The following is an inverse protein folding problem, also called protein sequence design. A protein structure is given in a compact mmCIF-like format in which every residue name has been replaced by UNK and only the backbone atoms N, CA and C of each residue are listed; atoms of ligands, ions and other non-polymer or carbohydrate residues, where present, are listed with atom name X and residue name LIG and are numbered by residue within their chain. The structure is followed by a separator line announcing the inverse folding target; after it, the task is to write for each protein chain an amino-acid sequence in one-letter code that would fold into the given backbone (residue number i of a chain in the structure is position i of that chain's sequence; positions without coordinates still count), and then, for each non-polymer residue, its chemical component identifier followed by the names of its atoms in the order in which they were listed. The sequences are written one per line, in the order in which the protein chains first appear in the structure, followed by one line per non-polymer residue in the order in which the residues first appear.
data_IF_729934816282
#
_entry.id   IF_729934816282
#
_cell.length_a   1.000
_cell.length_b   1.000
_cell.length_c   1.000
_cell.angle_alpha   90.00
_cell.angle_beta   90.00
_cell.angle_gamma   90.00
#
_symmetry.space_group_name_H-M   'P 1'
#
loop_
_entity.id
_entity.type
_entity.pdbx_description
1 polymer ?
#
# COMPACT_ATOMS: atom_id res chain seq x y z
N UNK A 1 7.28 -5.09 -4.77
CA UNK A 1 5.45 -4.56 -4.86
C UNK A 1 5.73 -2.95 -4.79
N UNK A 2 5.32 -2.53 -6.26
CA UNK A 2 5.11 -0.84 -6.02
C UNK A 2 3.67 -0.21 -5.36
N UNK A 3 2.82 -1.14 -5.29
CA UNK A 3 1.99 -0.33 -4.35
C UNK A 3 2.71 -0.02 -2.76
N UNK A 4 3.56 -1.06 -2.62
CA UNK A 4 4.11 -0.51 -0.60
C UNK A 4 5.01 0.33 -0.98
N UNK A 5 5.80 0.74 -2.18
CA UNK A 5 6.64 1.79 -1.93
C UNK A 5 5.93 2.84 -2.70
N UNK A 6 4.58 3.19 -3.25
CA UNK A 6 3.85 4.26 -3.51
C UNK A 6 3.38 4.90 -2.76
N UNK A 7 3.02 4.04 -1.65
CA UNK A 7 2.31 4.05 0.11
C UNK A 7 3.67 4.38 0.69
N UNK A 8 4.19 3.75 0.61
CA UNK A 8 5.22 3.84 1.75
C UNK A 8 5.90 6.11 1.96
N UNK A 9 6.15 6.07 0.55
CA UNK A 9 6.48 7.51 0.34
C UNK A 9 5.31 8.23 0.41
N UNK A 10 4.03 8.40 0.44
CA UNK A 10 2.62 8.84 0.70
C UNK A 10 2.43 8.85 2.29
N UNK A 11 2.55 7.94 3.12
CA UNK A 11 1.53 7.10 4.39
C UNK A 11 2.27 6.99 5.47
N UNK A 12 3.76 6.82 5.05
CA UNK A 12 4.60 6.26 6.36
C UNK A 12 4.75 7.47 7.80
N UNK A 13 4.35 8.53 7.55
CA UNK A 13 4.53 9.29 8.56
C UNK A 13 2.99 9.45 9.46
N UNK A 14 2.33 8.71 8.91
CA UNK A 14 0.94 8.58 9.87
C UNK A 14 0.29 6.94 9.87
N UNK A 15 0.54 5.90 8.80
CA UNK A 15 0.10 4.70 8.90
C UNK A 15 1.08 3.85 8.73
N UNK A 16 1.00 2.38 9.47
CA UNK A 16 2.01 1.68 9.28
C UNK A 16 1.28 0.35 8.00
N UNK A 17 2.16 0.16 7.38
CA UNK A 17 2.01 -0.58 5.92
C UNK A 17 2.01 -1.78 6.07
N UNK A 18 1.38 -2.97 6.86
CA UNK A 18 1.73 -4.43 6.58
C UNK A 18 1.05 -5.25 5.71
N UNK A 19 2.21 -5.94 5.08
CA UNK A 19 1.74 -6.94 4.47
C UNK A 19 0.92 -8.45 5.23
N UNK A 20 -0.45 -9.12 4.37
CA UNK A 20 -0.98 -9.72 5.29
C UNK A 20 -0.95 -11.33 4.04
N UNK A 21 -1.34 -12.28 4.33
CA UNK A 21 -1.58 -13.56 3.66
C UNK A 21 -3.00 -14.17 3.56
N UNK A 22 -4.03 -14.66 2.97
CA UNK A 22 -5.16 -15.20 2.61
C UNK A 22 -5.66 -15.20 4.09
N UNK A 23 -4.57 -15.66 4.65
CA UNK A 23 -5.55 -16.51 6.53
C UNK A 23 -5.45 -16.03 7.11
N UNK A 24 -4.73 -14.77 7.24
CA UNK A 24 -4.79 -13.44 8.79
C UNK A 24 -6.31 -13.05 7.93
N UNK A 25 -6.64 -12.91 6.89
CA UNK A 25 -7.43 -11.85 6.71
C UNK A 25 -8.96 -12.98 6.65
N UNK A 26 -8.70 -14.31 6.40
CA UNK A 26 -10.08 -15.01 7.25
C UNK A 26 -10.08 -15.31 8.48
N UNK A 27 -8.75 -15.25 9.20
CA UNK A 27 -8.68 -16.20 10.74
C UNK A 27 -8.66 -15.05 11.98
N UNK A 28 -8.10 -13.87 11.67
CA UNK A 28 -7.56 -12.91 12.82
C UNK A 28 -8.69 -11.66 12.99
N UNK A 29 -8.36 -11.13 13.57
CA UNK A 29 -9.42 -10.01 13.99
C UNK A 29 -8.63 -8.35 13.84
N UNK A 30 -8.26 -8.55 12.66
CA UNK A 30 -7.67 -6.85 11.35
C UNK A 30 -8.54 -5.86 11.82
N UNK A 31 -9.93 -5.83 11.09
CA UNK A 31 -10.92 -4.88 10.93
C UNK A 31 -10.88 -3.75 11.91
N UNK A 32 -10.81 -3.99 13.04
CA UNK A 32 -10.60 -2.53 13.96
C UNK A 32 -9.73 -1.92 14.19
N UNK A 33 -8.50 -2.47 13.47
CA UNK A 33 -7.20 -1.54 13.62
C UNK A 33 -6.74 -1.53 12.33
N UNK A 34 -7.56 -1.75 11.36
CA UNK A 34 -7.04 -1.34 10.09
C UNK A 34 -7.71 0.13 9.20
N UNK A 35 -7.02 0.83 9.19
CA UNK A 35 -7.46 2.26 8.42
C UNK A 35 -7.99 2.12 7.16
N UNK A 36 -7.19 1.03 6.30
CA UNK A 36 -7.28 0.80 4.81
C UNK A 36 -6.92 -0.83 4.32
N UNK A 37 -7.71 -1.61 3.84
CA UNK A 37 -7.56 -2.79 3.05
C UNK A 37 -7.02 -2.92 1.79
N UNK A 38 -6.09 -3.26 1.23
CA UNK A 38 -5.47 -3.10 -0.04
C UNK A 38 -5.65 -4.58 -0.83
N UNK A 39 -5.81 -4.58 -1.62
CA UNK A 39 -5.38 -5.86 -2.58
C UNK A 39 -5.16 -5.44 -3.87
N UNK A 40 -3.83 -5.72 -4.20
CA UNK A 40 -2.78 -5.63 -5.25
C UNK A 40 -3.49 -5.68 -6.51
N UNK A 41 -2.70 -5.17 -7.46
CA UNK A 41 -2.77 -5.29 -8.53
C UNK A 41 -1.93 -7.16 -8.89
N UNK A 42 -2.76 -8.06 -10.20
CA UNK A 42 -2.43 -9.49 -9.90
C UNK A 42 -3.43 -10.54 -10.78
N UNK A 43 -3.73 -11.97 -11.05
CA UNK A 43 -4.37 -12.30 -11.21
C UNK A 43 -5.71 -13.05 -10.64
N UNK A 44 -6.53 -12.11 -10.92
CA UNK A 44 -8.22 -12.05 -10.03
C UNK A 44 -8.11 -13.32 -9.96
N UNK A 45 -8.30 -14.18 -10.56
CA UNK A 45 -8.80 -16.37 -10.57
C UNK A 45 -8.05 -16.11 -9.13
N UNK A 46 -6.37 -16.02 -8.80
CA UNK A 46 -5.83 -16.49 -7.43
C UNK A 46 -6.89 -15.79 -6.39
N UNK A 47 -7.02 -14.46 -6.01
CA UNK A 47 -7.81 -13.77 -5.04
C UNK A 47 -9.27 -14.31 -4.67
N UNK A 48 -10.01 -14.73 -5.83
CA UNK A 48 -11.32 -15.63 -6.22
C UNK A 48 -11.21 -17.06 -5.41
N UNK A 49 -10.10 -17.78 -5.56
CA UNK A 49 -9.31 -18.96 -4.91
C UNK A 49 -9.47 -19.02 -3.50
N UNK A 50 -8.76 -18.02 -3.49
CA UNK A 50 -8.36 -18.15 -1.71
C UNK A 50 -8.95 -16.88 -0.59
N UNK A 51 -10.05 -15.74 -1.15
CA UNK A 51 -10.31 -15.47 -0.71
C UNK A 51 -12.13 -15.40 -0.43
N UNK A 52 -12.23 -16.15 -1.37
CA UNK A 52 -13.89 -16.09 -1.58
C UNK A 52 -15.05 -16.65 -0.72
N UNK A 53 -14.60 -17.72 0.67
CA UNK A 53 -15.36 -17.97 1.74
C UNK A 53 -15.19 -17.32 2.85
N UNK A 54 -14.91 -17.06 3.80
CA UNK A 54 -15.03 -16.55 5.30
C UNK A 54 -14.24 -15.16 4.86
N UNK A 55 -12.88 -15.33 4.66
CA UNK A 55 -12.48 -13.74 4.11
C UNK A 55 -13.11 -12.82 3.54
N UNK A 56 -13.94 -13.00 2.53
CA UNK A 56 -14.62 -12.35 2.01
C UNK A 56 -15.98 -11.70 2.11
N UNK A 57 -16.49 -12.68 3.38
CA UNK A 57 -17.46 -11.98 4.11
C UNK A 57 -17.01 -11.02 4.85
N UNK A 58 -15.84 -11.36 5.60
CA UNK A 58 -15.32 -10.51 6.82
C UNK A 58 -14.46 -9.33 5.96
N UNK A 59 -14.16 -9.37 4.76
CA UNK A 59 -13.54 -8.17 3.94
C UNK A 59 -15.07 -7.16 3.50
N UNK A 60 -16.53 -7.71 3.24
CA UNK A 60 -17.40 -7.26 3.21
C UNK A 60 -18.17 -6.81 4.64
N UNK A 61 -18.31 -7.48 4.93
CA UNK A 61 -18.81 -6.95 7.02
C UNK A 61 -17.94 -5.88 7.27
N UNK A 62 -16.18 -5.45 6.86
CA UNK A 62 -15.56 -4.45 7.69
C UNK A 62 -15.94 -2.93 6.81
N UNK A 63 -16.33 -3.45 5.14
CA UNK A 63 -16.84 -2.37 4.36
C UNK A 63 -17.81 -2.04 4.79
N UNK A 64 -18.81 -2.64 5.25
CA UNK A 64 -20.44 -2.59 5.39
C UNK A 64 -20.48 -1.64 6.85
N UNK A 65 -19.43 -2.11 7.58
CA UNK A 65 -19.69 -1.26 9.11
C UNK A 65 -18.67 -0.07 8.79
N UNK A 66 -18.26 0.82 8.10
CA UNK A 66 -17.74 2.11 7.46
C UNK A 66 -15.66 1.78 7.22
N UNK A 67 -15.38 0.76 7.15
CA UNK A 67 -14.42 0.05 6.46
C UNK A 67 -13.85 0.71 5.12
N UNK A 68 -12.82 0.38 4.85
CA UNK A 68 -12.21 1.35 3.30
C UNK A 68 -11.41 -0.06 2.59
N UNK A 69 -11.89 0.11 1.44
CA UNK A 69 -11.25 -0.82 0.24
C UNK A 69 -10.04 0.08 -0.82
N UNK A 70 -9.56 -0.91 -1.20
CA UNK A 70 -8.89 -0.12 -2.62
C UNK A 70 -7.87 -1.44 -2.75
N UNK A 71 -8.39 -1.79 -4.67
CA UNK A 71 -8.47 -2.68 -4.86
C UNK A 71 -7.88 -2.55 -6.51
N UNK A 72 -6.97 -2.66 -6.62
CA UNK A 72 -5.88 -2.41 -8.06
C UNK A 72 -6.23 -3.80 -9.49
N UNK A 73 -6.45 -3.17 -10.22
CA UNK A 73 -6.22 -4.22 -11.51
C UNK A 73 -7.20 -5.78 -11.10
N UNK A 74 -6.50 -7.05 -10.62
CA UNK A 74 -7.10 -7.79 -10.35
C UNK A 74 -8.09 -7.80 -8.60
N UNK A 75 -7.23 -7.02 -7.65
CA UNK A 75 -7.84 -6.74 -6.86
C UNK A 75 -9.20 -6.02 -6.86
N UNK A 76 -9.50 -5.03 -7.82
CA UNK A 76 -10.45 -4.19 -8.37
C UNK A 76 -11.62 -4.76 -8.72
N UNK A 77 -10.76 -5.77 -9.63
CA UNK A 77 -12.27 -6.66 -10.53
C UNK A 77 -12.60 -7.82 -9.42
N UNK A 78 -11.69 -8.17 -8.00
CA UNK A 78 -12.30 -9.01 -7.15
C UNK A 78 -13.71 -8.14 -6.18
N UNK A 79 -13.80 -6.91 -6.39
CA UNK A 79 -14.64 -5.99 -5.67
C UNK A 79 -15.91 -6.12 -6.55
N UNK A 80 -16.24 -6.20 -7.64
CA UNK A 80 -16.93 -6.19 -8.31
C UNK A 80 -18.07 -7.47 -8.55
N UNK A 81 -19.43 -7.70 -9.02
CA UNK A 81 -20.27 -9.00 -8.43
C UNK A 81 -19.80 -9.68 -9.70
N UNK A 82 -19.24 -9.13 -10.76
CA UNK A 82 -18.83 -9.95 -12.04
C UNK A 82 -17.63 -9.86 -12.33
N UNK A 83 -16.76 -10.51 -13.43
CA UNK A 83 -15.88 -10.28 -13.95
C UNK A 83 -16.31 -10.79 -16.09
N UNK A 84 -15.92 -10.52 -16.58
CA UNK A 84 -15.96 -10.64 -18.28
C UNK A 84 -14.31 -10.19 -18.86
N UNK A 85 -13.11 -11.28 -18.62
CA UNK A 85 -12.42 -11.14 -19.20
C UNK A 85 -11.68 -11.49 -20.29
N UNK A 86 -11.40 -10.58 -21.34
CA UNK A 86 -10.78 -11.55 -22.77
C UNK A 86 -11.89 -12.70 -23.01
N UNK A 87 -12.99 -12.71 -23.47
CA UNK A 87 -13.81 -13.65 -23.57
C UNK A 87 -13.33 -14.42 -25.30
N UNK A 88 -13.67 -15.57 -25.35
CA UNK A 88 -13.56 -16.24 -25.99
C UNK A 88 -12.09 -16.24 -26.22
N UNK A 89 -11.18 -16.43 -25.44
CA UNK A 89 -9.62 -16.53 -25.71
C UNK A 89 -9.02 -17.67 -24.78
N UNK A 90 -7.76 -18.06 -25.10
CA UNK A 90 -7.08 -19.08 -23.66
C UNK A 90 -6.99 -18.08 -22.53
N UNK A 91 -7.36 -17.35 -22.14
CA UNK A 91 -6.31 -16.32 -20.86
C UNK A 91 -7.97 -16.07 -20.23
N UNK A 92 -9.34 -16.48 -20.96
CA UNK A 92 -10.37 -15.77 -20.66
C UNK A 92 -10.76 -15.96 -18.81
N UNK A 93 -11.55 -15.32 -18.49
CA UNK A 93 -11.81 -15.57 -16.97
C UNK A 93 -13.32 -14.73 -16.90
N UNK A 94 -14.15 -15.57 -16.43
CA UNK A 94 -15.49 -14.90 -16.83
C UNK A 94 -16.18 -15.46 -15.47
N UNK A 95 -17.03 -14.89 -14.77
CA UNK A 95 -17.71 -15.28 -13.59
C UNK A 95 -18.27 -14.24 -12.32
N UNK A 96 -18.92 -14.86 -11.42
CA UNK A 96 -19.14 -13.97 -10.15
C UNK A 96 -17.98 -14.01 -9.61
N UNK A 97 -18.04 -12.67 -8.81
CA UNK A 97 -16.90 -12.20 -7.53
C UNK A 97 -17.58 -11.94 -6.05
N UNK A 98 -17.26 -12.47 -4.86
CA UNK A 98 -17.94 -12.30 -3.75
C UNK A 98 -18.01 -11.04 -3.14
N UNK A 99 -17.40 -10.16 -3.64
CA UNK A 99 -17.63 -8.84 -2.66
C UNK A 99 -18.49 -8.12 -3.56
N UNK A 100 -19.25 -8.14 -4.58
CA UNK A 100 -19.96 -7.76 -4.99
C UNK A 100 -19.91 -5.95 -4.30
N UNK A 101 -18.93 -5.03 -4.25
CA UNK A 101 -18.80 -3.72 -3.43
C UNK A 101 -18.97 -2.66 -4.87
N UNK A 102 -19.14 -3.35 -5.87
CA UNK A 102 -20.14 -2.74 -7.34
C UNK A 102 -20.91 -3.98 -7.60
N UNK A 103 -21.99 -3.57 -7.95
CA UNK A 103 -22.98 -4.54 -8.55
C UNK A 103 -22.97 -5.23 -9.40
N UNK A 104 -22.09 -4.31 -10.36
CA UNK A 104 -22.13 -5.04 -11.89
C UNK A 104 -20.57 -5.32 -12.08
N UNK A 105 -20.22 -5.97 -13.60
CA UNK A 105 -18.96 -6.90 -13.54
C UNK A 105 -17.94 -5.41 -14.52
N UNK A 106 -16.92 -5.82 -14.28
CA UNK A 106 -15.84 -5.32 -14.59
C UNK A 106 -15.28 -6.29 -16.09
N UNK A 107 -15.07 -5.14 -16.83
CA UNK A 107 -14.83 -5.61 -18.54
C UNK A 107 -13.38 -5.04 -18.69
N UNK A 108 -12.58 -6.30 -18.94
CA UNK A 108 -11.49 -6.54 -19.75
C UNK A 108 -10.59 -7.07 -20.59
N UNK A 109 -9.43 -6.93 -21.02
CA UNK A 109 -8.56 -5.80 -20.80
C UNK A 109 -9.28 -4.94 -21.69
N UNK A 110 -9.08 -3.60 -21.43
CA UNK A 110 -9.69 -2.42 -21.73
C UNK A 110 -9.03 -2.28 -23.18
N UNK A 111 -8.03 -2.15 -23.31
CA UNK A 111 -7.04 -2.28 -24.93
C UNK A 111 -6.83 -3.92 -25.13
N UNK A 112 -7.33 -4.20 -26.26
CA UNK A 112 -6.68 -5.41 -26.72
C UNK A 112 -4.74 -5.42 -26.80
N UNK A 113 -4.72 -7.09 -26.82
CA UNK A 113 -3.49 -7.48 -26.70
C UNK A 113 -2.92 -8.01 -25.70
N UNK A 114 -3.62 -8.27 -24.45
CA UNK A 114 -3.12 -8.88 -23.23
C UNK A 114 -2.95 -9.92 -23.56
N UNK A 115 -1.26 -10.02 -22.82
CA UNK A 115 -1.12 -11.47 -22.44
C UNK A 115 0.16 -11.61 -21.19
N UNK A 116 -0.57 -12.55 -20.57
CA UNK A 116 -0.02 -13.30 -18.88
C UNK A 116 1.25 -13.05 -19.43
N UNK A 117 2.02 -13.02 -17.95
CA UNK A 117 4.07 -13.17 -18.20
C UNK A 117 4.39 -12.73 -18.95
N UNK A 118 3.63 -11.68 -19.56
CA UNK A 118 4.13 -10.73 -20.87
C UNK A 118 3.84 -9.07 -20.61
N UNK A 119 4.73 -7.88 -21.20
CA UNK A 119 4.53 -6.79 -21.09
C UNK A 119 4.05 -5.65 -22.15
N UNK A 120 4.32 -6.46 -23.24
CA UNK A 120 4.27 -6.47 -24.46
C UNK A 120 3.01 -5.44 -24.80
N UNK A 121 1.89 -5.22 -23.95
CA UNK A 121 1.28 -4.69 -24.58
C UNK A 121 0.62 -3.86 -23.70
N UNK A 122 1.47 -3.17 -22.10
CA UNK A 122 1.74 -2.18 -21.08
C UNK A 122 1.58 -0.99 -21.91
N UNK A 123 1.55 -0.30 -21.25
CA UNK A 123 1.38 1.42 -21.77
C UNK A 123 1.37 2.47 -21.38
N UNK A 124 1.73 3.60 -21.09
CA UNK A 124 0.97 5.01 -20.33
C UNK A 124 -0.39 5.23 -21.11
N UNK A 125 -1.40 5.64 -19.91
CA UNK A 125 -2.97 5.45 -20.81
C UNK A 125 -2.98 7.14 -20.07
N UNK A 126 -4.01 7.60 -20.75
CA UNK A 126 -4.35 9.06 -19.89
C UNK A 126 -5.27 9.11 -19.23
N UNK A 127 -5.88 9.29 -18.18
CA UNK A 127 -7.51 8.96 -17.41
C UNK A 127 -7.79 10.52 -17.38
N UNK A 128 -8.84 10.51 -17.55
CA UNK A 128 -9.32 12.33 -16.95
C UNK A 128 -9.99 11.62 -15.58
N UNK A 129 -9.71 13.08 -14.45
CA UNK A 129 -10.32 13.44 -13.59
C UNK A 129 -11.76 13.67 -13.02
N UNK A 130 -13.06 12.88 -12.23
CA UNK A 130 -13.98 13.26 -12.29
C UNK A 130 -14.09 14.55 -11.26
N UNK A 131 -13.73 15.31 -11.76
CA UNK A 131 -13.32 16.42 -10.24
C UNK A 131 -14.37 16.30 -9.31
N UNK A 132 -16.13 16.99 -10.18
CA UNK A 132 -16.99 16.95 -9.28
C UNK A 132 -17.26 15.91 -8.24
N UNK A 133 -17.24 14.24 -8.41
CA UNK A 133 -17.15 13.18 -7.41
C UNK A 133 -16.38 13.43 -6.36
N UNK A 134 -15.03 14.00 -6.25
CA UNK A 134 -14.40 14.88 -5.44
C UNK A 134 -14.90 15.67 -3.89
N UNK A 135 -15.71 16.46 -4.70
CA UNK A 135 -16.77 17.39 -3.50
C UNK A 135 -17.60 16.72 -2.44
N UNK A 136 -17.83 15.56 -2.94
CA UNK A 136 -18.04 14.89 -2.02
C UNK A 136 -17.54 14.39 -0.40
N UNK A 137 -16.38 14.73 -0.64
CA UNK A 137 -15.79 14.23 0.54
C UNK A 137 -14.92 15.59 1.01
N UNK A 138 -15.00 15.91 1.93
CA UNK A 138 -14.42 17.53 2.04
C UNK A 138 -12.84 17.03 2.13
N UNK A 139 -12.20 16.20 2.80
CA UNK A 139 -10.35 16.08 2.55
C UNK A 139 -10.25 15.97 1.16
N UNK A 140 -10.70 15.42 0.34
CA UNK A 140 -10.30 15.65 -1.36
C UNK A 140 -10.91 16.64 -1.98
N UNK A 141 -11.79 17.48 -1.38
CA UNK A 141 -12.49 18.73 -2.05
C UNK A 141 -11.57 19.44 -3.22
N UNK A 142 -10.25 20.08 -2.48
CA UNK A 142 -9.50 20.62 -3.28
C UNK A 142 -8.66 19.98 -4.77
N UNK A 143 -8.64 18.59 -5.12
CA UNK A 143 -8.83 18.26 -6.28
C UNK A 143 -9.44 18.79 -6.92
N UNK A 144 -10.59 19.35 -6.92
CA UNK A 144 -11.86 20.37 -8.05
C UNK A 144 -11.31 21.35 -8.77
N UNK A 145 -10.69 21.89 -7.30
CA UNK A 145 -10.12 23.58 -7.63
C UNK A 145 -8.72 23.49 -8.18
N UNK A 146 -7.96 22.07 -8.24
CA UNK A 146 -6.78 22.08 -9.63
C UNK A 146 -6.53 22.41 -10.53
N UNK A 147 -5.90 23.24 -11.27
CA UNK A 147 -5.69 23.35 -12.60
C UNK A 147 -4.77 21.85 -13.10
N UNK A 148 -4.44 21.30 -12.46
CA UNK A 148 -3.80 19.86 -12.70
C UNK A 148 -3.74 19.05 -13.84
N UNK A 149 -2.95 18.34 -14.89
CA UNK A 149 -3.26 18.38 -16.12
C UNK A 149 -3.76 16.67 -15.71
N UNK A 150 -4.61 16.01 -16.55
CA UNK A 150 -4.96 14.92 -16.29
C UNK A 150 -3.73 13.90 -16.53
N UNK A 151 -3.76 12.56 -15.41
CA UNK A 151 -2.39 11.98 -15.39
C UNK A 151 -2.25 11.20 -16.50
N UNK A 152 -1.34 10.93 -16.61
CA UNK A 152 -0.94 9.37 -17.64
C UNK A 152 -0.32 8.40 -16.34
N UNK A 153 -0.77 7.38 -16.50
CA UNK A 153 -0.65 6.23 -15.74
C UNK A 153 -0.41 5.14 -16.08
N UNK A 154 0.33 4.13 -15.40
CA UNK A 154 0.69 2.46 -16.22
C UNK A 154 -0.94 2.21 -16.20
N UNK A 155 -1.06 1.26 -16.90
CA UNK A 155 -1.46 0.39 -17.70
C UNK A 155 -0.88 -1.29 -18.13
N UNK A 156 -1.74 -2.37 -17.59
CA UNK A 156 -1.13 -3.76 -18.29
C UNK A 156 -2.07 -4.50 -18.09
N UNK A 157 -3.22 -5.09 -19.08
CA UNK A 157 -4.07 -5.76 -18.84
C UNK A 157 -5.25 -5.42 -17.62
N UNK A 158 -5.53 -4.20 -17.86
CA UNK A 158 -6.57 -3.55 -17.09
C UNK A 158 -8.20 -4.11 -17.22
N UNK A 159 -9.08 -3.49 -16.48
CA UNK A 159 -10.37 -3.71 -17.39
C UNK A 159 -11.42 -2.15 -16.80
N UNK A 160 -12.12 -2.11 -17.33
CA UNK A 160 -12.98 -0.89 -17.06
C UNK A 160 -14.75 -1.60 -16.20
N UNK A 161 -15.17 -0.63 -15.54
CA UNK A 161 -16.05 -0.72 -14.42
C UNK A 161 -17.83 -0.75 -15.33
N UNK A 162 -18.42 -1.69 -16.31
CA UNK A 162 -19.34 -1.57 -17.07
C UNK A 162 -20.55 -0.84 -16.32
N UNK A 163 -21.27 0.23 -17.49
CA UNK A 163 -22.94 1.00 -16.35
C UNK A 163 -22.45 1.32 -15.20
N UNK A 164 -21.37 2.03 -14.76
CA UNK A 164 -20.98 2.54 -13.79
C UNK A 164 -22.01 3.98 -13.42
N UNK A 165 -22.06 4.58 -14.56
CA UNK A 165 -23.07 5.46 -14.50
C UNK A 165 -24.60 5.51 -14.42
N UNK A 166 -24.68 4.23 -14.23
CA UNK A 166 -26.47 3.55 -13.95
C UNK A 166 -26.62 3.52 -12.67
N UNK A 167 -25.46 3.07 -11.82
CA UNK A 167 -25.25 3.34 -10.26
C UNK A 167 -24.54 4.71 -9.68
N UNK A 168 -25.10 5.73 -10.11
CA UNK A 168 -24.53 7.26 -9.45
C UNK A 168 -25.81 7.52 -8.81
N UNK A 169 -25.12 8.18 -7.63
CA UNK A 169 -26.33 8.72 -6.71
C UNK A 169 -27.31 9.90 -7.42
N UNK A 170 -26.83 10.55 -8.18
CA UNK A 170 -27.45 10.92 -8.53
C UNK A 170 -28.88 10.42 -9.66
N UNK A 171 -28.66 9.55 -10.50
CA UNK A 171 -29.40 8.76 -11.30
C UNK A 171 -30.55 7.71 -10.12
N UNK A 172 -29.90 7.38 -9.13
CA UNK A 172 -30.95 7.09 -8.12
C UNK A 172 -31.64 7.77 -7.25
N UNK A 173 -31.47 8.73 -7.20
CA UNK A 173 -32.75 9.59 -6.31
C UNK A 173 -33.49 10.42 -7.37
N UNK A 174 -32.92 10.73 -8.80
CA UNK A 174 -34.47 10.77 -10.06
C UNK A 174 -35.46 9.48 -10.19
N UNK A 175 -34.65 8.57 -9.86
CA UNK A 175 -35.67 7.08 -10.33
C UNK A 175 -36.89 7.19 -8.77
N UNK A 176 -36.43 7.55 -7.52
CA UNK A 176 -37.04 6.94 -6.27
C UNK A 176 -38.09 8.47 -5.75
N UNK A 177 -38.08 9.51 -6.73
CA UNK A 177 -39.26 10.78 -6.42
C UNK A 177 -40.34 9.91 -6.51
N UNK A 178 -41.02 8.75 -6.43
CA UNK A 178 -42.41 8.21 -6.46
C UNK A 178 -42.64 7.98 -4.96
N UNK A 179 -41.39 7.42 -3.97
CA UNK A 179 -41.41 7.33 -2.64
C UNK A 179 -40.93 7.93 -1.66
N UNK A 180 -41.98 8.52 -1.00
CA UNK A 180 -42.02 9.52 0.23
C UNK A 180 -42.68 8.81 1.73
N UNK A 181 -41.77 7.94 1.84
CA UNK A 181 -41.06 7.35 2.64
C UNK A 181 -39.60 6.34 2.89
N UNK A 182 -38.85 6.81 2.81
CA UNK A 182 -37.28 6.14 2.53
C UNK A 182 -36.57 6.74 3.52
N UNK A 183 -36.49 6.14 4.64
CA UNK A 183 -35.68 5.85 6.12
C UNK A 183 -34.41 6.43 5.44
N UNK A 184 -33.58 7.30 6.16
CA UNK A 184 -31.76 7.00 5.83
C UNK A 184 -31.26 5.61 5.36
N UNK A 185 -31.43 4.62 4.90
CA UNK A 185 -31.04 3.21 4.80
C UNK A 185 -30.02 3.15 4.21
N UNK A 186 -29.01 3.83 4.02
CA UNK A 186 -28.08 3.53 3.33
C UNK A 186 -28.18 2.83 1.59
N UNK A 187 -28.70 3.50 1.22
CA UNK A 187 -28.59 3.39 -0.35
C UNK A 187 -27.29 3.30 -0.89
N UNK A 188 -26.74 1.74 -1.64
CA UNK A 188 -25.38 1.48 -1.93
C UNK A 188 -25.45 2.39 -3.22
N UNK A 189 -24.73 3.29 -4.02
CA UNK A 189 -24.60 4.11 -4.85
C UNK A 189 -22.53 3.92 -5.72
N UNK A 190 -22.42 4.69 -6.94
CA UNK A 190 -21.34 4.37 -7.37
C UNK A 190 -20.90 5.28 -8.02
N UNK A 191 -19.89 6.37 -7.22
CA UNK A 191 -19.25 7.18 -8.02
C UNK A 191 -18.14 7.23 -8.74
N UNK A 192 -18.05 7.50 -10.10
CA UNK A 192 -16.71 7.53 -10.98
C UNK A 192 -15.91 8.39 -10.77
N UNK A 193 -14.52 8.58 -9.98
CA UNK A 193 -13.81 9.24 -10.10
C UNK A 193 -12.79 9.24 -11.21
N UNK A 194 -12.43 8.53 -12.25
CA UNK A 194 -11.59 8.39 -13.50
C UNK A 194 -12.64 7.66 -14.41
N UNK A 195 -12.29 8.42 -16.03
CA UNK A 195 -12.45 7.58 -17.13
C UNK A 195 -10.95 7.62 -17.70
N UNK A 196 -10.89 6.67 -18.82
CA UNK A 196 -9.89 6.78 -19.82
C UNK A 196 -10.87 7.55 -20.88
N UNK A 197 -9.08 8.25 -21.57
CA UNK A 197 -9.53 9.26 -22.36
C UNK A 197 -9.87 8.82 -23.62
N UNK A 198 -9.45 7.95 -23.95
CA UNK A 198 -9.71 6.71 -25.53
C UNK A 198 -9.55 5.86 -25.25
N UNK A 199 -9.78 5.08 -26.61
CA UNK A 199 -9.26 3.80 -27.26
C UNK A 199 -9.63 2.47 -26.98
N UNK A 200 -10.31 2.69 -25.80
CA UNK A 200 -11.02 1.33 -24.86
C UNK A 200 -12.02 0.78 -26.20
N UNK A 201 -12.24 -0.85 -25.84
CA UNK A 201 -13.00 -1.43 -26.74
C UNK A 201 -13.47 -2.54 -25.90
N UNK A 202 -14.80 -3.20 -26.32
CA UNK A 202 -15.94 -3.67 -25.46
C UNK A 202 -14.61 -5.52 -25.48
N UNK A 203 -14.73 -6.10 -24.71
CA UNK A 203 -13.70 -7.36 -24.85
C UNK A 203 -14.63 -8.21 -25.50
N UNK A 204 -15.87 -8.50 -25.40
CA UNK A 204 -16.36 -8.94 -26.15
C UNK A 204 -16.82 -9.05 -27.42
N UNK A 205 -16.72 -7.56 -27.67
CA UNK A 205 -16.63 -7.47 -29.24
C UNK A 205 -15.52 -6.12 -29.33
N UNK A 206 -14.51 -6.48 -29.72
CA UNK A 206 -13.59 -5.30 -30.33
C UNK A 206 -13.66 -4.72 -31.26
N UNK A 207 -14.83 -4.48 -32.11
CA UNK A 207 -15.07 -3.69 -33.17
C UNK A 207 -15.66 -2.44 -32.23
N UNK A 208 -16.11 -2.44 -31.50
CA UNK A 208 -16.99 -1.80 -30.70
C UNK A 208 -16.31 -0.53 -29.49
N UNK A 209 -16.03 0.75 -29.44
CA UNK A 209 -15.40 1.19 -28.76
C UNK A 209 -16.40 2.14 -27.88
N UNK A 210 -15.81 1.95 -26.75
CA UNK A 210 -16.20 2.48 -25.43
C UNK A 210 -15.49 3.63 -24.76
N UNK A 211 -16.84 4.85 -25.09
CA UNK A 211 -16.29 6.15 -24.59
C UNK A 211 -16.89 6.27 -23.58
N UNK A 212 -16.17 7.12 -22.86
CA UNK A 212 -16.11 7.66 -21.21
C UNK A 212 -15.80 6.24 -20.40
N UNK A 213 -15.62 5.64 -20.26
CA UNK A 213 -14.89 4.31 -20.11
C UNK A 213 -14.81 4.56 -18.38
N UNK A 214 -15.37 3.93 -17.87
CA UNK A 214 -15.04 4.49 -16.08
C UNK A 214 -13.64 3.33 -16.01
N UNK A 215 -12.47 3.78 -15.65
CA UNK A 215 -11.57 3.58 -15.34
C UNK A 215 -10.95 3.26 -13.66
N UNK A 216 -11.80 4.38 -12.77
CA UNK A 216 -11.75 3.82 -11.73
C UNK A 216 -13.26 4.86 -10.89
N UNK A 217 -13.70 3.53 -9.62
CA UNK A 217 -15.14 3.94 -9.07
C UNK A 217 -14.77 3.88 -7.53
N UNK A 218 -15.72 4.71 -7.31
CA UNK A 218 -15.91 4.53 -5.78
C UNK A 218 -17.34 3.93 -5.00
N UNK A 219 -17.22 3.18 -4.66
CA UNK A 219 -18.47 2.11 -4.12
C UNK A 219 -18.79 2.46 -2.73
N UNK A 220 -19.91 2.76 -2.43
CA UNK A 220 -20.86 3.22 -1.11
C UNK A 220 -21.22 2.18 -0.99
N UNK A 221 -20.94 1.35 0.62
CA UNK A 221 -21.05 0.37 0.72
C UNK A 221 -21.56 0.44 1.99
N UNK A 222 -22.46 0.42 2.59
CA UNK A 222 -22.81 0.40 4.05
C UNK A 222 -22.62 1.58 4.68
N UNK A 223 -21.55 1.60 5.42
CA UNK A 223 -21.20 3.11 5.76
C UNK A 223 -20.13 3.29 5.17
N UNK A 224 -19.27 2.22 4.98
CA UNK A 224 -17.93 2.32 3.85
C UNK A 224 -17.47 2.97 2.94
N UNK A 225 -16.51 2.33 2.02
CA UNK A 225 -16.15 2.98 0.66
C UNK A 225 -15.31 2.09 0.70
N UNK A 226 -15.60 1.11 -1.01
CA UNK A 226 -14.80 0.48 -1.75
C UNK A 226 -13.95 1.43 -3.15
N UNK A 227 -13.21 1.70 -3.00
CA UNK A 227 -12.92 2.10 -4.54
C UNK A 227 -11.68 1.03 -5.17
N UNK A 228 -12.33 0.66 -6.72
CA UNK A 228 -11.87 -0.01 -7.21
C UNK A 228 -11.19 0.73 -8.90
N UNK A 229 -9.84 -0.05 -8.96
CA UNK A 229 -9.33 0.70 -9.80
C UNK A 229 -9.14 -0.22 -10.90
N UNK A 230 -9.45 0.03 -12.45
CA UNK A 230 -8.50 -0.75 -14.01
C UNK A 230 -7.71 -0.39 -14.51
N UNK A 231 -6.98 0.68 -13.70
CA UNK A 231 -5.50 1.13 -13.71
C UNK A 231 -4.72 0.98 -12.85
N UNK A 232 -3.00 1.26 -13.15
CA UNK A 232 -2.14 0.95 -12.06
C UNK A 232 -1.56 2.42 -11.65
N UNK A 233 -2.42 3.53 -10.85
CA UNK A 233 -1.95 4.35 -10.11
C UNK A 233 -0.65 4.52 -9.71
N UNK A 234 -0.64 3.23 -9.09
CA UNK A 234 0.71 2.77 -7.40
C UNK A 234 2.11 2.61 -8.43
N UNK A 235 2.04 2.30 -10.11
CA UNK A 235 3.27 2.39 -10.37
C UNK A 235 3.87 4.01 -10.62
N UNK A 236 5.10 4.14 -10.36
CA UNK A 236 5.87 5.16 -10.20
C UNK A 236 6.66 5.08 -11.93
N UNK A 237 7.11 5.77 -12.18
CA UNK A 237 8.07 5.67 -13.41
C UNK A 237 9.70 5.26 -13.43
N UNK A 238 9.92 5.49 -12.19
CA UNK A 238 11.02 4.62 -11.21
C UNK A 238 10.75 2.95 -11.34
N UNK A 239 10.07 2.45 -11.54
CA UNK A 239 9.70 1.13 -11.55
C UNK A 239 10.13 0.66 -13.41
N UNK A 240 10.22 1.35 -13.97
CA UNK A 240 11.12 1.26 -15.59
C UNK A 240 12.45 1.53 -15.70
N UNK A 241 12.70 2.65 -14.70
CA UNK A 241 14.66 2.88 -15.47
C UNK A 241 15.37 1.92 -15.04
N UNK A 242 16.36 1.78 -15.46
CA UNK A 242 17.17 1.06 -16.54
C UNK A 242 17.93 -0.59 -15.24
N UNK A 243 16.87 -1.17 -14.92
CA UNK A 243 17.52 -2.12 -13.93
C UNK A 243 16.74 -3.50 -14.14
N UNK A 244 16.25 -3.53 -15.06
CA UNK A 244 15.99 -5.00 -15.39
C UNK A 244 14.14 -5.08 -16.11
N UNK A 245 13.54 -3.80 -16.26
CA UNK A 245 11.75 -4.02 -17.12
C UNK A 245 12.27 -3.28 -18.91
N UNK A 246 12.61 -4.40 -19.71
CA UNK A 246 12.95 -4.01 -21.12
C UNK A 246 11.39 -3.71 -21.75
N UNK A 247 10.33 -3.58 -21.20
CA UNK A 247 9.06 -3.54 -21.70
C UNK A 247 8.12 -2.84 -22.19
N UNK A 248 8.64 -1.29 -21.36
CA UNK A 248 8.13 -0.27 -21.82
C UNK A 248 8.41 0.38 -23.01
N UNK A 249 7.68 1.19 -24.09
CA UNK A 249 8.52 1.68 -25.13
C UNK A 249 8.83 3.12 -24.46
N UNK A 250 9.77 3.68 -24.58
CA UNK A 250 10.88 5.32 -24.04
C UNK A 250 9.60 6.40 -24.27
N UNK A 251 9.13 6.53 -25.26
CA UNK A 251 7.48 7.19 -25.37
C UNK A 251 6.45 7.24 -24.23
N UNK A 252 6.49 6.22 -23.33
CA UNK A 252 5.32 5.88 -22.68
C UNK A 252 5.94 5.92 -21.11
N UNK A 253 7.72 5.65 -21.02
CA UNK A 253 8.15 6.06 -20.02
C UNK A 253 8.49 7.83 -19.64
N UNK A 254 8.22 8.36 -21.04
CA UNK A 254 8.52 9.71 -21.25
C UNK A 254 7.02 10.36 -20.44
N UNK A 255 6.09 10.16 -21.07
CA UNK A 255 4.81 9.97 -20.60
C UNK A 255 4.65 9.79 -18.80
N UNK A 256 4.81 8.58 -18.62
CA UNK A 256 5.10 8.35 -16.84
C UNK A 256 5.71 9.55 -16.17
N UNK A 257 6.94 9.80 -16.43
CA UNK A 257 7.89 10.62 -15.86
C UNK A 257 7.41 11.85 -16.10
N UNK A 258 6.95 12.59 -17.12
CA UNK A 258 6.17 13.86 -16.88
C UNK A 258 5.08 13.76 -16.35
N UNK A 259 4.10 13.15 -16.08
CA UNK A 259 3.06 12.79 -15.16
C UNK A 259 3.18 12.66 -13.61
N UNK A 260 4.29 12.33 -13.32
CA UNK A 260 4.88 11.58 -11.79
C UNK A 260 4.03 12.95 -11.17
N UNK A 261 4.11 13.95 -10.94
CA UNK A 261 3.55 15.23 -9.83
C UNK A 261 1.82 14.69 -9.88
N UNK A 262 1.17 14.75 -11.05
CA UNK A 262 -0.01 14.74 -11.43
C UNK A 262 -0.94 13.49 -10.92
N UNK A 263 0.18 12.14 -11.25
CA UNK A 263 -0.36 11.28 -10.66
C UNK A 263 -0.25 11.32 -9.46
N UNK A 264 0.55 11.28 -8.51
CA UNK A 264 0.83 11.08 -7.14
C UNK A 264 -0.05 12.32 -6.34
N UNK A 265 -0.80 13.58 -6.88
CA UNK A 265 -1.62 14.15 -6.38
C UNK A 265 -2.78 13.45 -6.45
N UNK A 266 -3.20 13.10 -7.80
CA UNK A 266 -4.03 11.68 -7.85
C UNK A 266 -4.19 10.97 -6.64
N UNK A 267 -3.36 10.01 -6.63
CA UNK A 267 -3.23 8.89 -5.67
C UNK A 267 -3.60 9.53 -4.06
N UNK A 268 -2.92 11.04 -3.70
CA UNK A 268 -3.21 11.57 -2.56
C UNK A 268 -5.45 11.56 -2.93
N UNK A 269 -5.59 12.40 -3.78
CA UNK A 269 -6.71 12.37 -3.85
C UNK A 269 -7.50 11.55 -3.31
N UNK A 270 -7.34 9.83 -3.97
CA UNK A 270 -8.18 8.93 -3.45
C UNK A 270 -8.12 8.53 -2.07
N UNK A 271 -6.69 8.51 -1.54
CA UNK A 271 -6.45 8.36 -0.11
C UNK A 271 -7.69 9.59 0.87
N UNK A 272 -7.40 10.84 0.39
CA UNK A 272 -8.03 11.69 1.15
C UNK A 272 -9.87 11.67 0.99
N UNK A 273 -9.98 11.38 -0.32
CA UNK A 273 -11.83 10.52 -0.37
C UNK A 273 -11.85 9.98 0.43
N UNK A 274 -11.45 8.32 0.67
CA UNK A 274 -11.20 7.57 1.35
C UNK A 274 -11.22 7.81 2.94
N UNK A 275 -11.03 9.44 3.27
CA UNK A 275 -10.51 10.04 4.36
C UNK A 275 -9.26 9.89 5.34
N UNK A 276 -8.41 8.99 4.54
CA UNK A 276 -6.69 9.18 5.23
C UNK A 276 -6.46 10.94 5.79
N UNK A 277 -5.56 10.54 6.50
CA UNK A 277 -4.68 12.12 6.77
C UNK A 277 -3.49 11.67 5.99
N UNK A 278 -3.38 12.33 4.97
CA UNK A 278 -2.05 12.76 4.06
C UNK A 278 -1.79 14.06 3.70
N UNK A 279 -0.41 14.34 4.30
CA UNK A 279 0.05 15.93 4.05
C UNK A 279 0.44 16.28 2.78
N UNK A 280 -0.05 17.06 1.89
CA UNK A 280 -0.24 17.18 0.59
C UNK A 280 1.44 17.64 0.49
N UNK A 281 1.94 18.77 1.33
CA UNK A 281 3.12 19.24 1.14
C UNK A 281 4.53 18.36 1.45
N UNK A 282 4.08 16.86 1.38
CA UNK A 282 5.34 15.68 1.24
C UNK A 282 5.25 15.67 -0.30
N UNK A 283 4.65 16.02 -1.73
CA UNK A 283 4.60 16.43 -3.07
C UNK A 283 5.42 16.77 -3.17
N UNK A 284 5.75 18.28 -2.96
CA UNK A 284 6.76 19.15 -2.87
C UNK A 284 7.71 19.11 -2.80
N UNK A 285 7.88 18.25 -1.62
CA UNK A 285 8.85 17.37 -1.03
C UNK A 285 9.54 16.30 -1.73
N UNK A 286 9.07 15.69 -2.29
CA UNK A 286 9.55 14.15 -2.75
C UNK A 286 10.57 13.97 -3.55
N UNK A 287 10.15 15.41 -4.17
CA UNK A 287 11.58 15.42 -5.53
C UNK A 287 13.17 15.96 -4.89
N UNK A 288 13.10 15.65 -3.61
CA UNK A 288 14.06 16.29 -2.91
C UNK A 288 14.78 15.45 -1.69
N UNK A 289 13.97 14.95 -1.35
CA UNK A 289 14.46 13.94 0.31
C UNK A 289 14.92 12.32 -0.38
N UNK A 290 15.64 12.40 0.37
CA UNK A 290 16.24 10.65 0.06
C UNK A 290 15.17 9.57 1.06
N UNK A 291 14.82 8.94 0.56
CA UNK A 291 13.41 7.40 1.02
C UNK A 291 14.10 7.38 2.38
N UNK A 292 13.52 7.76 3.12
CA UNK A 292 13.66 7.66 4.70
C UNK A 292 14.66 6.08 5.10
N UNK A 293 15.76 6.35 5.56
CA UNK A 293 16.59 4.55 5.56
C UNK A 293 15.58 4.09 6.55
N UNK A 294 15.56 2.43 6.68
CA UNK A 294 15.46 1.86 7.49
C UNK A 294 15.86 2.32 8.49
N UNK A 295 15.19 2.52 10.12
CA UNK A 295 15.80 2.60 11.13
C UNK A 295 16.95 1.51 11.57
N UNK A 296 18.03 1.87 11.83
CA UNK A 296 18.45 0.34 12.73
C UNK A 296 17.60 -0.35 13.86
N UNK A 297 17.82 -1.70 14.24
CA UNK A 297 17.30 -2.10 15.32
C UNK A 297 18.41 -2.42 16.86
N UNK A 298 17.89 -1.38 17.91
CA UNK A 298 18.42 -1.84 18.71
C UNK A 298 17.67 -3.05 19.68
N UNK A 299 19.06 -3.10 20.23
CA UNK A 299 18.65 -4.81 21.14
C UNK A 299 19.20 -4.21 22.61
N UNK A 300 18.96 -3.99 23.67
CA UNK A 300 18.74 -3.42 25.15
C UNK A 300 18.48 -4.10 25.72
N UNK A 301 19.96 -4.26 26.85
CA UNK A 301 18.95 -4.82 28.10
C UNK A 301 18.85 -4.30 29.04
N UNK A 302 17.36 -4.93 29.86
CA UNK A 302 16.35 -4.27 30.95
C UNK A 302 17.29 -4.45 32.07
N UNK A 303 17.90 -5.25 32.30
CA UNK A 303 18.35 -6.04 33.84
C UNK A 303 19.63 -5.61 34.08
N UNK A 304 20.04 -5.92 35.25
CA UNK A 304 21.79 -4.86 35.88
C UNK A 304 22.53 -5.98 35.55
N UNK A 305 22.78 -6.98 35.57
CA UNK A 305 23.74 -7.61 34.94
C UNK A 305 23.88 -8.19 33.42
N UNK A 306 24.14 -6.51 32.70
CA UNK A 306 24.22 -6.10 31.51
C UNK A 306 25.55 -6.59 30.41
N UNK A 307 26.53 -6.87 31.51
CA UNK A 307 27.67 -6.93 31.05
C UNK A 307 28.37 -8.55 30.33
N UNK A 308 27.88 -9.78 31.37
CA UNK A 308 27.05 -10.79 31.02
C UNK A 308 26.21 -11.29 30.42
N UNK A 309 24.98 -10.49 30.35
CA UNK A 309 23.95 -11.19 29.37
C UNK A 309 24.28 -10.70 28.10
N UNK A 310 24.87 -9.95 27.71
CA UNK A 310 25.22 -9.00 26.27
C UNK A 310 26.69 -9.68 25.85
N UNK A 311 27.66 -10.61 26.62
CA UNK A 311 28.59 -11.01 26.71
C UNK A 311 28.25 -12.72 25.92
N UNK A 312 27.12 -13.05 26.46
CA UNK A 312 26.95 -14.11 26.30
C UNK A 312 25.56 -14.03 24.47
N UNK A 313 25.12 -13.06 24.85
CA UNK A 313 24.76 -12.71 23.19
C UNK A 313 25.58 -12.54 22.21
N UNK A 314 26.80 -11.66 22.36
CA UNK A 314 27.36 -11.42 21.33
C UNK A 314 28.35 -13.03 20.88
N UNK A 315 28.66 -13.31 22.02
CA UNK A 315 29.43 -15.33 21.69
C UNK A 315 28.36 -16.05 21.03
N UNK A 316 27.03 -15.94 21.22
CA UNK A 316 26.19 -16.86 20.82
C UNK A 316 26.08 -16.19 19.06
N UNK A 317 25.75 -14.67 18.80
CA UNK A 317 25.99 -14.16 17.67
C UNK A 317 26.91 -14.70 16.62
N UNK A 318 28.17 -14.28 17.40
CA UNK A 318 29.34 -14.73 16.84
C UNK A 318 29.53 -16.10 16.45
N UNK A 319 28.74 -16.96 17.11
CA UNK A 319 29.37 -18.89 16.35
C UNK A 319 28.65 -18.90 15.08
N UNK A 320 27.22 -17.72 14.77
CA UNK A 320 26.60 -17.67 13.17
C UNK A 320 26.99 -16.93 12.36
N UNK A 321 28.27 -15.81 12.73
CA UNK A 321 28.20 -14.45 11.77
C UNK A 321 29.88 -14.64 11.23
N UNK A 322 29.87 -14.59 10.21
CA UNK A 322 31.45 -13.74 9.11
C UNK A 322 31.15 -12.37 9.53
N UNK A 323 32.33 -11.33 10.19
CA UNK A 323 32.97 -10.44 9.88
C UNK A 323 31.61 -9.43 10.08
N UNK A 324 30.92 -9.83 11.61
CA UNK A 324 29.67 -9.13 11.71
C UNK A 324 28.62 -9.46 11.18
N UNK A 325 28.62 -9.88 9.91
CA UNK A 325 27.19 -10.53 9.10
C UNK A 325 26.77 -11.65 9.41
N UNK A 326 25.36 -11.74 9.79
CA UNK A 326 24.34 -13.16 10.06
C UNK A 326 23.78 -13.06 8.58
N UNK A 327 24.33 -14.00 7.58
CA UNK A 327 23.00 -14.27 6.21
C UNK A 327 21.90 -15.33 6.73
N UNK A 328 20.77 -14.84 6.56
CA UNK A 328 19.03 -15.62 6.12
C UNK A 328 19.35 -15.60 5.15
N UNK A 329 18.35 -17.01 4.81
CA UNK A 329 17.64 -16.70 3.53
C UNK A 329 16.69 -15.71 2.70
N UNK A 330 16.73 -14.62 3.73
CA UNK A 330 15.75 -13.09 2.97
C UNK A 330 16.67 -12.36 3.53
N UNK A 331 17.53 -11.80 4.22
CA UNK A 331 18.89 -10.39 4.39
C UNK A 331 19.95 -11.10 5.02
N UNK A 332 20.38 -10.17 4.89
CA UNK A 332 21.82 -9.91 5.93
C UNK A 332 22.21 -9.20 6.77
N UNK A 333 22.13 -9.63 8.25
CA UNK A 333 22.24 -8.73 9.45
C UNK A 333 23.41 -8.11 9.68
N UNK A 334 23.80 -7.15 10.17
CA UNK A 334 25.02 -6.55 10.21
C UNK A 334 24.83 -6.19 11.75
N UNK A 335 25.27 -7.14 12.52
CA UNK A 335 25.36 -6.65 14.26
C UNK A 335 26.23 -5.53 15.04
N UNK A 336 26.24 -4.89 15.60
CA UNK A 336 27.68 -4.37 16.31
C UNK A 336 27.37 -4.07 17.61
N UNK A 337 28.03 -4.34 18.69
CA UNK A 337 27.96 -4.60 20.13
C UNK A 337 28.59 -2.55 20.23
N UNK A 338 27.73 -1.81 20.74
CA UNK A 338 28.20 -0.31 21.14
C UNK A 338 27.70 -0.59 22.53
N UNK A 339 29.03 -0.11 23.37
CA UNK A 339 29.31 0.19 24.79
C UNK A 339 29.59 1.75 24.89
N UNK A 340 28.07 2.15 25.37
CA UNK A 340 27.58 3.41 25.81
C UNK A 340 28.66 4.33 26.75
N UNK A 341 29.77 3.92 27.40
CA UNK A 341 30.49 3.77 28.73
C UNK A 341 32.08 4.30 27.84
N UNK A 342 32.15 3.62 26.75
CA UNK A 342 33.40 3.96 25.95
C UNK A 342 33.51 4.64 24.67
N UNK A 343 32.64 5.12 24.19
CA UNK A 343 32.75 6.07 23.10
C UNK A 343 32.35 7.54 23.26
N UNK A 344 33.44 7.67 24.16
CA UNK A 344 33.49 9.88 23.83
C UNK A 344 34.36 10.36 22.48
N UNK A 345 34.52 9.34 22.16
CA UNK A 345 35.38 10.13 20.73
C UNK A 345 34.77 9.19 19.76
N UNK A 346 33.88 9.66 19.25
CA UNK A 346 33.82 10.24 17.87
C UNK A 346 31.68 10.02 17.68
N UNK A 347 31.10 11.18 17.84
CA UNK A 347 29.88 11.33 17.43
C UNK A 347 29.50 11.48 15.67
N UNK A 348 30.33 12.03 14.97
CA UNK A 348 30.74 12.29 13.57
C UNK A 348 30.95 10.98 12.70
N UNK A 349 31.32 9.91 13.61
CA UNK A 349 31.36 7.79 12.66
C UNK A 349 29.71 7.64 13.20
N UNK A 350 29.45 8.07 14.03
CA UNK A 350 27.94 7.09 14.50
C UNK A 350 27.06 7.48 13.27
N UNK A 351 26.93 9.01 13.38
CA UNK A 351 26.27 9.56 12.16
C UNK A 351 25.76 8.57 11.30
N UNK A 352 27.05 8.62 10.48
CA UNK A 352 27.35 7.85 9.35
C UNK A 352 27.14 7.06 8.85
N UNK A 353 27.36 5.87 10.56
CA UNK A 353 27.08 4.94 10.37
C UNK A 353 25.05 4.16 10.90
N UNK A 354 24.90 5.07 11.15
CA UNK A 354 23.23 5.19 11.78
C UNK A 354 22.44 5.50 10.43
N UNK A 355 22.99 6.32 9.28
CA UNK A 355 22.15 6.98 8.37
C UNK A 355 22.94 6.46 6.92
N UNK A 356 23.81 5.50 6.91
CA UNK A 356 24.45 5.75 5.95
C UNK A 356 23.58 4.98 4.68
N UNK A 357 23.32 5.08 3.49
CA UNK A 357 22.02 5.16 2.65
C UNK A 357 22.68 3.61 1.84
N UNK A 358 23.59 2.80 2.46
CA UNK A 358 24.44 1.62 1.55
C UNK A 358 23.25 0.86 1.77
N UNK A 359 22.93 0.41 0.74
CA UNK A 359 21.89 -1.19 0.34
C UNK A 359 20.38 -1.40 1.52
N UNK A 360 19.29 -1.09 1.25
CA UNK A 360 18.34 -2.12 2.10
C UNK A 360 18.41 -3.20 2.25
N UNK A 361 19.05 -4.37 1.31
CA UNK A 361 19.00 -5.49 1.59
C UNK A 361 19.93 -5.98 3.37
N UNK A 362 20.55 -4.69 4.00
CA UNK A 362 21.41 -5.07 4.98
C UNK A 362 20.91 -4.46 6.23
N UNK A 363 20.54 -4.84 7.51
CA UNK A 363 19.67 -4.26 8.03
C UNK A 363 20.65 -4.85 9.65
N UNK A 364 20.69 -3.28 10.33
CA UNK A 364 21.23 -2.94 11.14
C UNK A 364 21.10 -3.05 12.42
N UNK A 365 21.69 -4.05 13.24
CA UNK A 365 21.46 -4.30 14.51
C UNK A 365 22.79 -3.77 15.48
N UNK A 366 22.19 -3.26 16.35
CA UNK A 366 22.60 -2.40 17.33
C UNK A 366 22.58 -3.15 18.92
N UNK A 367 23.71 -3.70 19.42
CA UNK A 367 23.29 -4.31 20.95
C UNK A 367 23.87 -3.04 21.68
N UNK A 368 23.30 -2.77 22.49
CA UNK A 368 23.41 -1.45 23.64
C UNK A 368 23.51 -1.84 25.08
N UNK A 369 23.84 -1.15 25.66
CA UNK A 369 23.87 -1.32 27.45
C UNK A 369 23.47 -0.81 27.92
N UNK A 370 23.15 0.52 27.69
CA UNK A 370 21.83 1.45 28.52
C UNK A 370 21.18 1.88 27.97
N UNK A 371 21.95 2.87 26.60
CA UNK A 371 20.95 3.82 26.25
C UNK A 371 21.28 4.52 25.00
N UNK A 372 20.54 4.36 24.10
CA UNK A 372 20.53 5.08 22.46
C UNK A 372 21.95 6.21 22.62
N UNK A 373 22.64 5.76 21.20
CA UNK A 373 23.69 6.39 20.75
C UNK A 373 22.86 8.09 20.53
N UNK A 374 23.75 9.04 21.01
CA UNK A 374 23.19 10.47 21.10
C UNK A 374 22.77 11.08 19.48
N UNK A 375 23.25 10.21 18.70
CA UNK A 375 23.27 10.55 17.13
C UNK A 375 21.96 10.45 17.16
N UNK A 376 21.46 9.37 17.32
CA UNK A 376 19.72 8.71 17.48
C UNK A 376 18.64 9.24 18.10
N UNK A 377 17.90 10.23 17.24
CA UNK A 377 16.70 10.83 18.07
C UNK A 377 15.63 9.97 17.73
N UNK A 378 14.94 9.42 18.53
CA UNK A 378 13.97 8.84 18.13
C UNK A 378 12.67 9.42 17.73
N UNK A 379 11.53 9.24 16.75
CA UNK A 379 10.86 10.61 16.32
C UNK A 379 9.19 9.87 16.86
N UNK A 380 8.63 9.31 18.11
CA UNK A 380 8.19 9.29 18.96
C UNK A 380 8.35 9.33 20.21
N UNK A 381 9.42 10.73 20.46
CA UNK A 381 10.20 10.73 21.88
C UNK A 381 9.88 9.14 23.15
N UNK A 382 10.18 8.16 22.51
CA UNK A 382 10.43 6.98 23.47
C UNK A 382 11.90 7.11 24.16
N UNK A 383 11.32 7.21 25.58
CA UNK A 383 12.58 7.55 26.36
C UNK A 383 12.94 6.06 27.05
N UNK A 384 13.81 5.25 26.21
CA UNK A 384 14.30 4.08 26.99
C UNK A 384 14.79 4.28 28.24
N UNK A 385 15.49 5.05 29.20
CA UNK A 385 15.81 5.09 30.28
C UNK A 385 14.59 5.38 31.21
N UNK A 386 13.77 6.33 30.89
CA UNK A 386 12.03 6.22 31.43
C UNK A 386 11.86 4.51 31.93
N UNK A 387 11.43 4.15 30.08
CA UNK A 387 11.14 2.73 30.15
C UNK A 387 11.54 1.63 30.90
N UNK A 388 13.19 1.49 30.41
CA UNK A 388 13.89 0.56 31.83
C UNK A 388 13.72 0.88 33.30
N UNK A 389 13.93 2.19 33.84
CA UNK A 389 13.97 2.62 35.80
C UNK A 389 12.37 2.10 35.94
N UNK A 390 11.30 2.07 34.60
CA UNK A 390 9.77 1.58 34.80
C UNK A 390 9.57 -0.38 34.93
N UNK A 391 10.25 -0.76 34.01
CA UNK A 391 10.40 -2.13 34.15
C UNK A 391 11.46 -2.41 35.31
N UNK A 392 12.58 -2.28 35.69
CA UNK A 392 12.93 -2.69 36.40
C UNK A 392 12.04 -2.62 38.06
N UNK A 393 11.24 -1.37 38.11
CA UNK A 393 10.28 -0.93 39.04
C UNK A 393 9.36 -2.10 39.48
N UNK A 394 9.04 -2.82 38.25
CA UNK A 394 7.43 -3.98 38.62
C UNK A 394 8.25 -5.52 38.30
N UNK A 395 9.86 -5.22 38.68
CA UNK A 395 10.16 -7.09 39.34
C UNK A 395 9.35 -8.13 37.87
N UNK A 396 9.60 -7.58 36.36
CA UNK A 396 9.02 -8.44 35.53
C UNK A 396 10.00 -9.40 35.08
N UNK A 397 10.25 -10.82 35.86
CA UNK A 397 11.10 -11.78 36.13
C UNK A 397 10.75 -12.80 35.26
N UNK A 398 10.42 -13.15 34.41
CA UNK A 398 9.76 -14.20 33.47
C UNK A 398 9.47 -13.70 31.49
N UNK A 399 9.09 -12.59 31.05
CA UNK A 399 9.25 -12.11 30.22
C UNK A 399 9.83 -11.04 29.61
N UNK A 400 10.54 -10.64 28.70
CA UNK A 400 11.44 -9.20 28.32
C UNK A 400 12.45 -8.83 29.21
N UNK A 401 13.68 -9.78 29.08
CA UNK A 401 15.04 -9.37 29.54
C UNK A 401 16.10 -7.91 28.77
N UNK A 402 15.10 -7.96 27.22
CA UNK A 402 15.87 -7.25 26.05
C UNK A 402 14.38 -6.72 25.57
N UNK A 403 14.93 -5.47 25.66
CA UNK A 403 14.33 -4.60 24.51
C UNK A 403 14.79 -4.36 23.44
N UNK A 404 13.83 -4.68 22.31
CA UNK A 404 13.74 -4.73 20.86
C UNK A 404 13.47 -3.44 20.62
N UNK A 405 14.02 -2.21 19.64
CA UNK A 405 13.60 -1.26 19.34
C UNK A 405 13.79 -0.62 17.90
N UNK A 406 12.55 -0.63 17.06
CA UNK A 406 13.05 -0.05 15.69
C UNK A 406 11.76 0.74 15.47
N UNK A 407 12.31 2.05 14.61
CA UNK A 407 10.82 2.81 14.42
C UNK A 407 10.30 2.59 12.77
N UNK A 408 11.23 2.04 12.15
CA UNK A 408 10.81 1.66 10.72
C UNK A 408 11.22 0.47 10.52
N UNK A 409 10.20 -0.84 10.53
CA UNK A 409 10.89 -1.81 10.55
C UNK A 409 10.51 -2.45 9.09
N UNK A 410 11.29 -3.48 7.90
CA UNK A 410 10.55 -3.55 6.88
C UNK A 410 9.39 -5.68 7.34
N UNK A 411 8.59 -5.89 6.46
CA UNK A 411 7.88 -6.84 6.78
C UNK A 411 9.07 -8.05 6.35
N UNK A 412 9.82 -7.71 5.66
CA UNK A 412 11.14 -8.83 5.16
C UNK A 412 12.14 -9.25 6.44
N UNK A 413 12.12 -8.01 7.39
CA UNK A 413 13.26 -8.15 8.71
C UNK A 413 12.58 -9.24 9.59
N UNK A 414 13.35 -10.36 9.33
CA UNK A 414 12.50 -11.59 9.94
C UNK A 414 13.62 -11.69 11.35
N UNK A 415 12.96 -11.10 12.14
CA UNK A 415 13.85 -10.74 13.62
C UNK A 415 14.16 -11.94 14.68
N UNK A 416 12.72 -13.37 14.59
CA UNK A 416 12.74 -14.13 15.48
C UNK A 416 11.68 -15.25 14.27
N UNK A 417 12.94 -16.08 13.63
CA UNK A 417 12.50 -17.60 13.64
C UNK A 417 12.47 -18.64 14.62
N UNK A 418 11.17 -19.21 14.83
CA UNK A 418 11.35 -20.79 15.53
C UNK A 418 12.39 -21.57 14.91
#
# INVERSE_FOLDING_TARGET
MQAINTFREILDNTYTIITVESIHLESEAWENTTALLVIPGGRDIFYNRDLKGAASFKIQNYVKKGGKYLGFCGGGYFGCSKIVFEPNSPIQVIGDRPLCFFPDMCKGAAFPGFRYDSDISSRAVKISIEKESFKQKKKSEWISDSESDPPYVYYNGGGYFANADLYSNRLLYELDIDSSNVSESQVSYTNILSRYCSDVSDPENRSESIEGAAAVIACHYGMGIAILTGVHIEFSSDAFCPSGMDSLPKSDIDRLKYSENARIRYVISIFHYLGLDVNIEAVDQSSTLPKKPISPTFIVPIKEDEEYEVGQLISKLNQNANNHLIHDTFNTIDYRHINSNSMVSSNEKIEELIYSTVDNKISKLYILNNEFLPAFKPYFSFDIIRFKSYMLRTNANFFGNWLMYSEVTNSNQTFLKR
#
